data_IF_059309451642
#
_entry.id   IF_059309451642
#
_cell.length_a   1.000
_cell.length_b   1.000
_cell.length_c   1.000
_cell.angle_alpha   90.00
_cell.angle_beta   90.00
_cell.angle_gamma   90.00
#
_symmetry.space_group_name_H-M   'P 1'
#
loop_
_entity.id
_entity.type
_entity.pdbx_description
1 polymer ?
#
# COMPACT_ATOMS: atom_id res chain seq x y z
N UNK A 1 -11.37 22.68 1.79
CA UNK A 1 -10.56 22.36 2.94
C UNK A 1 -9.04 21.71 1.81
N UNK A 2 -8.30 22.77 2.04
CA UNK A 2 -6.97 22.05 1.49
C UNK A 2 -6.33 21.27 2.47
N UNK A 3 -5.80 20.24 1.97
CA UNK A 3 -5.00 19.06 3.40
C UNK A 3 -3.60 19.49 2.70
N UNK A 4 -2.59 20.18 3.16
CA UNK A 4 -1.32 20.63 3.02
C UNK A 4 -0.22 19.65 3.50
N UNK A 5 -0.60 18.54 3.58
CA UNK A 5 0.50 17.71 4.28
C UNK A 5 -0.16 16.22 3.06
N UNK A 6 1.72 15.57 2.58
CA UNK A 6 1.29 13.67 2.13
C UNK A 6 0.27 13.53 3.26
N UNK A 7 -0.97 12.56 3.18
CA UNK A 7 -1.16 11.51 3.96
C UNK A 7 -1.00 10.25 3.85
N UNK A 8 -0.99 9.73 4.82
CA UNK A 8 -0.52 8.44 5.60
C UNK A 8 -1.35 7.60 5.59
N UNK A 9 -1.24 6.15 5.63
CA UNK A 9 -1.82 5.42 6.52
C UNK A 9 -1.09 3.73 6.58
N UNK A 10 -1.29 3.56 7.82
CA UNK A 10 -0.10 2.28 8.40
C UNK A 10 -0.14 1.15 7.58
N UNK A 11 0.90 0.72 7.12
CA UNK A 11 1.05 -0.10 6.43
C UNK A 11 1.73 -1.39 7.07
N UNK A 12 1.30 -3.01 7.14
CA UNK A 12 2.06 -4.02 7.57
C UNK A 12 1.63 -4.53 6.40
N UNK A 13 3.31 -5.27 6.02
CA UNK A 13 3.99 -5.78 4.66
C UNK A 13 4.21 -7.46 5.36
N UNK A 14 3.22 -8.46 5.68
CA UNK A 14 3.69 -9.99 5.80
C UNK A 14 3.85 -11.19 4.59
N UNK A 15 4.89 -12.20 5.37
CA UNK A 15 4.64 -13.48 4.46
C UNK A 15 4.60 -14.68 5.61
N UNK A 16 4.88 -15.57 5.28
CA UNK A 16 5.66 -16.82 5.75
C UNK A 16 6.72 -16.74 6.20
N UNK A 17 7.50 -16.10 5.74
CA UNK A 17 8.75 -15.71 5.92
C UNK A 17 9.70 -14.74 7.21
N UNK A 18 7.87 -13.82 7.51
CA UNK A 18 7.98 -12.84 8.16
C UNK A 18 7.38 -11.43 7.71
N UNK A 19 7.82 -10.42 8.11
CA UNK A 19 7.41 -9.14 8.17
C UNK A 19 8.32 -8.31 7.46
N UNK A 20 7.75 -7.66 6.53
CA UNK A 20 8.92 -6.84 5.00
C UNK A 20 8.66 -5.27 5.79
N UNK A 21 7.51 -5.37 5.92
CA UNK A 21 7.22 -3.72 6.02
C UNK A 21 6.09 -3.24 7.47
N UNK A 22 6.48 -2.65 8.52
CA UNK A 22 5.62 -1.99 9.24
C UNK A 22 6.07 -0.71 9.60
N UNK A 23 4.90 -0.22 9.43
CA UNK A 23 5.34 1.45 9.50
C UNK A 23 4.00 2.19 9.01
N UNK A 24 4.51 3.88 8.51
CA UNK A 24 3.39 4.51 7.71
C UNK A 24 3.99 4.47 6.43
N UNK A 25 3.38 4.70 5.44
CA UNK A 25 3.25 4.78 4.43
C UNK A 25 2.10 5.55 3.24
N UNK A 26 2.76 6.38 2.43
CA UNK A 26 1.58 7.18 1.50
C UNK A 26 0.90 6.46 0.24
N UNK A 27 1.41 5.63 -0.10
CA UNK A 27 0.82 4.58 -1.00
C UNK A 27 1.83 3.16 -1.30
N UNK A 28 0.83 2.76 -1.37
CA UNK A 28 1.14 1.13 -1.84
C UNK A 28 0.81 0.34 -3.07
N UNK A 29 1.33 -0.12 -3.96
CA UNK A 29 0.89 0.03 -5.57
C UNK A 29 1.42 -1.89 -5.50
N UNK A 30 0.16 -2.44 -5.84
CA UNK A 30 0.14 -3.91 -5.75
C UNK A 30 -0.12 -4.51 -7.37
N UNK A 31 0.36 -5.61 -7.58
CA UNK A 31 0.22 -6.28 -9.04
C UNK A 31 -1.53 -6.77 -8.35
N UNK A 32 -2.50 -6.64 -9.99
CA UNK A 32 -3.62 -7.46 -9.86
C UNK A 32 -3.26 -7.92 -11.23
N UNK A 33 -4.82 -8.89 -11.70
CA UNK A 33 -5.41 -9.68 -12.34
C UNK A 33 -5.45 -8.84 -13.35
N UNK A 34 -5.80 -7.84 -13.58
CA UNK A 34 -5.98 -6.70 -14.71
C UNK A 34 -4.75 -5.52 -15.02
N UNK A 35 -3.84 -5.65 -14.31
CA UNK A 35 -2.66 -4.61 -14.32
C UNK A 35 -1.88 -4.31 -12.64
N UNK A 36 -1.91 -3.10 -12.35
CA UNK A 36 -1.26 -2.54 -11.10
C UNK A 36 -2.75 -1.74 -10.21
N UNK A 37 -3.06 -2.20 -9.17
CA UNK A 37 -3.69 -1.34 -8.40
C UNK A 37 -3.11 -0.31 -7.07
N UNK A 38 -2.83 1.21 -6.96
CA UNK A 38 -2.54 1.88 -5.99
C UNK A 38 -3.65 2.41 -4.90
N UNK A 39 -2.83 2.12 -3.72
CA UNK A 39 -3.88 2.62 -2.55
C UNK A 39 -3.29 3.73 -2.12
N UNK A 40 -4.32 4.45 -1.43
CA UNK A 40 -4.04 6.04 -1.07
C UNK A 40 -4.68 6.02 0.32
N UNK A 41 -4.19 7.08 0.70
CA UNK A 41 -4.66 7.71 2.05
C UNK A 41 -6.37 7.75 2.03
N UNK A 42 -7.09 7.12 2.52
CA UNK A 42 -8.95 7.40 2.58
C UNK A 42 -9.24 6.65 1.47
N UNK A 43 -8.41 5.59 1.19
CA UNK A 43 -9.56 4.28 0.22
C UNK A 43 -10.29 3.36 0.84
N UNK A 44 -11.54 3.48 0.39
CA UNK A 44 -12.17 2.09 0.86
C UNK A 44 -11.94 1.24 1.73
N UNK A 45 -12.75 0.67 2.73
CA UNK A 45 -12.35 -0.85 3.06
C UNK A 45 -12.18 -1.83 1.68
N UNK A 46 -11.53 -2.85 1.25
CA UNK A 46 -11.24 -3.97 0.17
C UNK A 46 -10.60 -4.97 0.88
N UNK A 47 -11.00 -6.23 -0.01
CA UNK A 47 -10.34 -7.31 0.68
C UNK A 47 -9.81 -7.99 -1.59
N UNK A 48 -8.45 -7.90 -2.11
CA UNK A 48 -8.48 -7.94 -3.45
C UNK A 48 -7.08 -9.17 -3.07
N UNK A 49 -7.33 -10.04 -4.31
CA UNK A 49 -6.26 -11.25 -4.70
C UNK A 49 -4.89 -10.17 -5.25
N UNK A 50 -3.51 -10.45 -4.51
CA UNK A 50 -2.44 -9.96 -5.41
C UNK A 50 -2.01 -10.98 -6.49
N UNK A 51 -1.55 -10.96 -7.70
CA UNK A 51 -0.88 -11.92 -8.43
C UNK A 51 0.90 -11.31 -8.42
N UNK A 52 1.37 -12.29 -9.26
CA UNK A 52 2.95 -12.27 -9.24
C UNK A 52 3.00 -11.06 -10.33
N UNK A 53 3.96 -9.90 -9.41
CA UNK A 53 4.50 -9.16 -9.74
C UNK A 53 5.37 -8.40 -8.52
N UNK A 54 5.49 -7.05 -9.00
CA UNK A 54 6.45 -5.76 -8.29
C UNK A 54 5.54 -5.60 -7.24
N UNK A 55 5.71 -5.28 -5.90
CA UNK A 55 4.88 -4.57 -5.06
C UNK A 55 5.50 -2.66 -4.84
N UNK A 56 5.56 -1.57 -4.30
CA UNK A 56 6.37 -0.89 -4.96
C UNK A 56 5.57 0.15 -3.50
N UNK A 57 6.00 0.30 -2.35
CA UNK A 57 5.81 1.26 -1.52
C UNK A 57 6.30 2.72 -1.34
N UNK A 58 5.67 3.37 -0.84
CA UNK A 58 6.14 4.90 -0.72
C UNK A 58 6.16 5.25 0.86
N UNK A 59 6.81 5.02 1.35
CA UNK A 59 7.11 5.25 2.84
C UNK A 59 6.90 6.46 3.00
N UNK A 60 6.41 6.85 4.11
CA UNK A 60 5.99 8.22 4.74
C UNK A 60 7.00 8.87 5.40
N UNK A 61 8.34 7.84 5.27
CA UNK A 61 9.84 8.93 6.22
C UNK A 61 10.46 9.81 5.16
#
# INVERSE_FOLDING_TARGET
MAQTGKETFGLKVMSANGVFFDGRAESVTIPCKDGSMQILAHHEEMIVAIYQGDMKIVSAD
#
